data_IF_576769775501
#
_entry.id   IF_576769775501
#
_cell.length_a   1.000
_cell.length_b   1.000
_cell.length_c   1.000
_cell.angle_alpha   90.00
_cell.angle_beta   90.00
_cell.angle_gamma   90.00
#
_symmetry.space_group_name_H-M   'P 1'
#
loop_
_entity.id
_entity.type
_entity.pdbx_description
1 polymer ?
#
# COMPACT_ATOMS: atom_id res chain seq x y z
N UNK A 1 25.77 36.95 -2.87
CA UNK A 1 24.79 37.00 -3.90
C UNK A 1 23.95 35.88 -3.15
N UNK A 2 22.94 35.66 -2.91
CA UNK A 2 21.55 34.52 -2.86
C UNK A 2 21.51 34.11 -4.01
N UNK A 3 21.77 32.72 -3.98
CA UNK A 3 19.89 31.55 -4.28
C UNK A 3 20.92 30.31 -4.10
N UNK A 4 20.29 29.91 -2.86
CA UNK A 4 18.95 28.95 -2.43
C UNK A 4 19.53 27.02 -3.11
N UNK A 5 19.78 26.61 -1.86
CA UNK A 5 19.61 24.56 -1.78
C UNK A 5 18.61 24.34 -3.21
N UNK A 6 18.93 23.82 -4.38
CA UNK A 6 18.23 22.61 -4.69
C UNK A 6 18.28 21.50 -4.31
N UNK A 7 17.95 20.43 -3.02
CA UNK A 7 17.78 19.32 -2.72
C UNK A 7 17.85 18.57 -4.02
N UNK A 8 18.28 17.56 -4.35
CA UNK A 8 18.81 16.53 -5.52
C UNK A 8 18.06 15.55 -4.92
N UNK A 9 16.88 15.47 -4.19
CA UNK A 9 16.19 14.03 -3.62
C UNK A 9 14.41 13.78 -4.64
N UNK A 10 14.88 14.42 -5.57
CA UNK A 10 13.45 14.38 -6.43
C UNK A 10 13.23 13.01 -6.65
N UNK A 11 14.34 12.14 -6.78
CA UNK A 11 14.28 10.35 -7.19
C UNK A 11 13.90 9.67 -5.76
N UNK A 12 12.85 10.09 -5.08
CA UNK A 12 12.33 9.12 -3.84
C UNK A 12 10.87 9.37 -4.07
N UNK A 13 9.86 9.81 -5.38
CA UNK A 13 8.51 9.53 -5.84
C UNK A 13 8.32 8.69 -6.16
N UNK A 14 7.35 7.82 -4.77
CA UNK A 14 7.38 6.24 -5.00
C UNK A 14 6.43 6.10 -6.26
N UNK A 15 7.24 5.32 -7.18
CA UNK A 15 7.15 5.24 -8.19
C UNK A 15 6.14 3.72 -7.93
N UNK A 16 5.14 3.69 -8.84
CA UNK A 16 3.86 2.80 -8.42
C UNK A 16 4.66 1.36 -8.58
N UNK A 17 5.93 0.58 -8.94
CA UNK A 17 6.40 -0.45 -8.80
C UNK A 17 7.38 -0.88 -7.42
N UNK A 18 7.14 -0.39 -6.83
CA UNK A 18 7.23 -0.11 -5.12
C UNK A 18 6.72 -1.23 -4.46
N UNK A 19 5.62 -1.42 -4.84
CA UNK A 19 4.50 -2.55 -4.10
C UNK A 19 4.86 -3.55 -4.31
N UNK A 20 5.50 -4.78 -3.19
CA UNK A 20 5.48 -5.85 -2.74
C UNK A 20 3.82 -6.74 -2.87
N UNK A 21 4.05 -7.71 -4.22
CA UNK A 21 2.48 -8.44 -4.14
C UNK A 21 1.84 -8.43 -2.79
N UNK A 22 2.69 -8.44 -1.92
CA UNK A 22 1.76 -8.45 -0.31
C UNK A 22 0.88 -7.46 -0.38
N UNK A 23 2.05 -6.35 -0.50
CA UNK A 23 1.03 -5.09 0.03
C UNK A 23 0.40 -4.56 -1.20
N UNK A 24 0.53 -4.93 -2.29
CA UNK A 24 -1.25 -4.93 -3.55
C UNK A 24 -2.10 -5.87 -2.79
N UNK A 25 -2.04 -7.02 -2.67
CA UNK A 25 -2.74 -7.54 -2.12
C UNK A 25 -3.95 -7.14 -0.49
N UNK A 26 -3.12 -6.17 0.77
CA UNK A 26 -3.44 -5.67 1.49
C UNK A 26 -4.63 -4.31 1.43
N UNK A 27 -3.77 -3.79 0.34
CA UNK A 27 -4.17 -2.14 -0.49
C UNK A 27 -6.03 -2.87 -1.19
N UNK A 28 -5.86 -3.99 -1.87
CA UNK A 28 -6.79 -4.23 -2.19
C UNK A 28 -7.93 -4.79 -1.51
N UNK A 29 -7.35 -5.38 -0.14
CA UNK A 29 -8.26 -5.70 0.76
C UNK A 29 -9.33 -4.92 1.59
N UNK A 30 -8.48 -3.94 1.51
CA UNK A 30 -8.60 -2.17 2.71
C UNK A 30 -9.33 -2.14 1.47
N UNK A 31 -9.57 -1.59 0.15
CA UNK A 31 -10.63 -0.79 -0.64
C UNK A 31 -12.25 -1.67 -0.57
N UNK A 32 -11.92 -3.20 -0.61
CA UNK A 32 -13.06 -3.84 -0.22
C UNK A 32 -13.70 -3.84 1.43
N UNK A 33 -13.41 -2.97 2.42
CA UNK A 33 -13.22 -2.60 3.80
C UNK A 33 -13.13 -3.48 4.73
N UNK A 34 -12.45 -4.27 4.38
CA UNK A 34 -11.94 -5.63 5.28
C UNK A 34 -10.96 -4.67 6.38
N UNK A 35 -11.53 -5.57 7.82
CA UNK A 35 -10.33 -5.16 8.83
C UNK A 35 -8.98 -5.67 8.83
N UNK A 36 -8.55 -5.46 9.41
CA UNK A 36 -6.69 -6.02 9.65
C UNK A 36 -7.01 -7.64 10.13
N UNK A 37 -7.96 -8.03 10.88
CA UNK A 37 -8.30 -9.20 11.54
C UNK A 37 -9.06 -10.04 10.37
N UNK A 38 -9.46 -9.67 9.42
CA UNK A 38 -9.78 -9.97 8.07
C UNK A 38 -9.01 -10.24 7.13
N UNK A 39 -7.81 -9.09 7.13
CA UNK A 39 -6.82 -9.51 5.96
C UNK A 39 -5.92 -10.28 6.32
N UNK A 40 -5.48 -10.19 8.06
CA UNK A 40 -4.80 -11.17 8.41
C UNK A 40 -5.06 -12.93 8.15
N UNK A 41 -6.25 -13.55 8.72
CA UNK A 41 -7.05 -14.46 8.26
C UNK A 41 -7.00 -14.85 6.82
N UNK A 42 -6.92 -13.83 5.89
CA UNK A 42 -7.25 -14.15 4.34
C UNK A 42 -5.52 -14.31 3.75
N UNK A 43 -4.65 -13.57 4.45
CA UNK A 43 -3.10 -13.58 3.93
C UNK A 43 -2.47 -14.57 4.72
N UNK A 44 -3.35 -15.83 5.73
CA UNK A 44 -2.56 -16.78 6.76
C UNK A 44 -1.29 -16.04 7.64
N UNK A 45 -1.25 -14.65 7.82
CA UNK A 45 -0.30 -13.79 8.81
C UNK A 45 -1.35 -13.01 10.36
N UNK A 46 0.05 -12.57 10.81
CA UNK A 46 -0.67 -12.12 12.22
C UNK A 46 -0.99 -10.26 12.01
N UNK A 47 -2.20 -9.92 12.46
CA UNK A 47 -2.77 -8.71 12.95
C UNK A 47 -1.45 -7.97 13.20
N UNK A 48 -0.57 -7.93 13.45
CA UNK A 48 0.58 -7.30 13.97
C UNK A 48 1.53 -7.33 12.70
N UNK A 49 1.61 -8.31 12.06
CA UNK A 49 2.66 -7.83 10.42
C UNK A 49 1.44 -7.36 9.28
N UNK A 50 0.38 -7.60 9.08
CA UNK A 50 -1.02 -6.49 8.57
C UNK A 50 -0.52 -5.39 9.18
N UNK A 51 -0.67 -4.68 10.19
CA UNK A 51 -0.87 -3.37 10.69
C UNK A 51 0.68 -2.97 10.53
N UNK A 52 1.81 -3.43 10.42
CA UNK A 52 3.12 -2.74 10.15
C UNK A 52 3.38 -2.63 8.64
N UNK A 53 2.89 -3.71 8.34
CA UNK A 53 2.87 -3.54 6.48
C UNK A 53 1.80 -2.03 6.02
N UNK A 54 0.82 -1.94 6.52
CA UNK A 54 0.26 -0.79 6.34
C UNK A 54 0.68 0.61 6.65
N UNK A 55 0.80 0.27 8.11
CA UNK A 55 2.41 1.85 8.16
C UNK A 55 3.07 1.80 7.11
N UNK A 56 4.33 0.90 7.46
CA UNK A 56 5.37 1.75 6.45
C UNK A 56 4.74 1.76 4.79
N UNK A 57 3.70 1.28 4.41
CA UNK A 57 2.80 1.83 3.17
C UNK A 57 2.63 2.82 3.14
N UNK A 58 1.37 3.55 4.50
CA UNK A 58 1.30 5.01 4.51
C UNK A 58 2.15 5.88 4.61
N UNK A 59 3.38 5.77 5.15
CA UNK A 59 4.72 6.37 5.35
C UNK A 59 5.21 6.71 4.17
N UNK A 60 5.04 5.41 3.30
CA UNK A 60 6.03 5.41 1.73
C UNK A 60 5.21 5.86 0.71
N UNK A 61 3.60 6.46 1.40
CA UNK A 61 3.08 6.98 0.15
C UNK A 61 2.43 8.46 0.77
N UNK A 62 2.51 9.05 1.81
CA UNK A 62 2.37 9.85 2.60
C UNK A 62 1.02 9.72 2.30
N UNK A 63 0.27 8.67 3.27
CA UNK A 63 -1.21 8.48 3.39
C UNK A 63 -1.52 8.78 4.22
N UNK A 64 -2.29 9.61 5.22
CA UNK A 64 -2.97 9.73 6.82
C UNK A 64 -3.81 9.21 7.35
N UNK A 65 -4.58 7.88 6.29
CA UNK A 65 -5.49 7.36 6.45
C UNK A 65 -4.93 5.98 6.29
N UNK A 66 -5.50 4.73 6.57
CA UNK A 66 -5.85 3.50 6.01
C UNK A 66 -6.96 3.82 4.49
N UNK A 67 -7.90 4.81 5.09
CA UNK A 67 -9.23 4.82 3.58
C UNK A 67 -8.22 5.57 2.64
N UNK A 68 -7.82 6.40 3.14
CA UNK A 68 -6.91 7.44 2.12
C UNK A 68 -5.50 6.39 1.24
N UNK A 69 -5.14 5.63 2.56
CA UNK A 69 -4.29 4.86 1.36
C UNK A 69 -5.09 3.95 0.37
N UNK A 70 -6.36 3.05 0.60
CA UNK A 70 -6.96 2.20 -0.29
C UNK A 70 -7.86 2.95 -1.08
N UNK A 71 -7.77 4.35 -1.14
CA UNK A 71 -7.97 5.10 -2.53
C UNK A 71 -7.09 5.79 -3.32
N UNK A 72 -6.16 6.02 -2.55
CA UNK A 72 -4.47 6.36 -3.82
C UNK A 72 -4.23 5.17 -4.08
N UNK A 73 -4.09 3.95 -3.94
CA UNK A 73 -3.91 2.56 -4.40
C UNK A 73 -5.30 2.12 -5.44
N UNK A 74 -6.39 2.55 -5.60
CA UNK A 74 -7.32 2.33 -6.23
C UNK A 74 -7.43 2.48 -7.55
N UNK A 75 -6.71 3.35 -8.37
CA UNK A 75 -6.26 3.59 -9.84
C UNK A 75 -5.28 2.69 -10.11
N UNK A 76 -4.57 2.24 -9.52
CA UNK A 76 -3.17 1.30 -9.91
C UNK A 76 -2.99 -0.01 -9.47
N UNK A 77 -4.17 -0.81 -8.90
CA UNK A 77 -4.37 -2.07 -8.20
C UNK A 77 -5.94 -2.55 -9.64
N UNK A 78 -6.15 -1.27 -10.76
CA UNK A 78 -7.34 -1.14 -11.46
C UNK A 78 -6.98 -2.36 -12.55
N UNK A 79 -5.23 -2.22 -13.11
CA UNK A 79 -4.88 -2.63 -13.83
C UNK A 79 -3.98 -4.34 -13.80
N UNK A 80 -4.35 -4.16 -12.23
CA UNK A 80 -3.10 -5.29 -11.56
C UNK A 80 -3.80 -6.24 -11.13
N UNK A 81 -5.01 -6.72 -10.50
CA UNK A 81 -5.34 -7.75 -9.67
C UNK A 81 -4.74 -9.07 -9.29
N UNK A 82 -3.53 -8.38 -8.35
CA UNK A 82 -2.98 -9.86 -7.86
C UNK A 82 -3.22 -11.72 -8.39
N UNK A 83 -2.14 -12.35 -9.21
CA UNK A 83 -2.42 -13.64 -9.33
C UNK A 83 -3.16 -14.43 -7.85
N UNK A 84 -2.39 -13.69 -6.76
CA UNK A 84 -2.92 -14.47 -5.78
C UNK A 84 -4.08 -14.70 -4.96
N UNK A 85 -4.66 -13.79 -5.58
CA UNK A 85 -5.95 -13.16 -5.02
C UNK A 85 -7.41 -14.11 -5.98
N UNK A 86 -6.61 -14.80 -7.17
CA UNK A 86 -7.40 -15.26 -8.25
C UNK A 86 -7.60 -17.06 -7.27
N UNK A 87 -6.82 -17.73 -7.00
CA UNK A 87 -6.74 -18.63 -6.16
C UNK A 87 -7.42 -19.00 -4.62
N UNK A 88 -8.24 -17.87 -4.38
CA UNK A 88 -9.41 -17.55 -3.34
C UNK A 88 -10.73 -17.46 -3.61
N UNK A 89 -10.88 -18.12 -4.36
CA UNK A 89 -12.67 -18.29 -4.89
C UNK A 89 -12.89 -19.53 -4.50
#
# INVERSE_FOLDING_TARGET
MRVRSTPLDLIDAPTDNDLDETERTIATLLRTGMTDDQIARRMSITRRTVQRRIRSLMDRRGARSRFELGMHLAPLIENALPDSLARLR
#
